data_IF_417131298000
#
_entry.id   IF_417131298000
#
_cell.length_a   1.000
_cell.length_b   1.000
_cell.length_c   1.000
_cell.angle_alpha   90.00
_cell.angle_beta   90.00
_cell.angle_gamma   90.00
#
_symmetry.space_group_name_H-M   'P 1'
#
loop_
_entity.id
_entity.type
_entity.pdbx_description
1 polymer ?
#
# COMPACT_ATOMS: atom_id res chain seq x y z
N UNK A 1 12.50 -37.90 -11.38
CA UNK A 1 11.46 -36.66 -12.70
C UNK A 1 10.59 -36.26 -12.22
N UNK A 2 9.49 -36.30 -11.49
CA UNK A 2 8.38 -35.24 -11.06
C UNK A 2 8.55 -34.77 -10.41
N UNK A 3 9.62 -34.44 -9.73
CA UNK A 3 10.06 -33.44 -8.70
C UNK A 3 10.07 -31.89 -9.47
N UNK A 4 10.99 -32.10 -11.01
CA UNK A 4 11.05 -31.11 -11.92
C UNK A 4 9.83 -30.42 -12.52
N UNK A 5 8.87 -30.82 -13.31
CA UNK A 5 7.43 -30.71 -12.78
C UNK A 5 6.80 -30.05 -12.29
N UNK A 6 6.85 -30.94 -10.77
CA UNK A 6 6.29 -30.23 -9.24
C UNK A 6 6.83 -28.56 -9.61
N UNK A 7 8.02 -28.62 -9.81
CA UNK A 7 8.46 -27.68 -8.89
C UNK A 7 8.29 -26.00 -10.38
N UNK A 8 8.23 -26.33 -11.87
CA UNK A 8 7.58 -25.54 -12.53
C UNK A 8 6.51 -25.03 -12.71
N UNK A 9 5.57 -26.04 -12.07
CA UNK A 9 4.24 -25.69 -12.29
C UNK A 9 3.94 -24.88 -10.71
N UNK A 10 4.76 -25.26 -9.85
CA UNK A 10 4.62 -24.50 -8.36
C UNK A 10 5.01 -22.99 -8.82
N UNK A 11 6.06 -22.87 -9.68
CA UNK A 11 6.47 -21.49 -10.42
C UNK A 11 6.19 -20.82 -10.59
N UNK A 12 5.34 -21.22 -11.80
CA UNK A 12 4.38 -21.11 -12.69
C UNK A 12 2.88 -20.40 -12.07
N UNK A 13 2.45 -21.00 -10.90
CA UNK A 13 1.42 -20.47 -10.53
C UNK A 13 1.67 -19.64 -9.25
N UNK A 14 2.79 -19.49 -8.80
CA UNK A 14 3.30 -18.38 -8.01
C UNK A 14 3.33 -17.13 -8.84
N UNK A 15 3.79 -17.38 -9.92
CA UNK A 15 3.83 -16.14 -10.84
C UNK A 15 2.55 -15.69 -11.63
N UNK A 16 1.68 -16.76 -11.79
CA UNK A 16 0.45 -16.35 -12.13
C UNK A 16 -0.04 -15.79 -11.05
N UNK A 17 -0.33 -15.88 -9.80
CA UNK A 17 -0.90 -15.54 -8.32
C UNK A 17 -0.36 -14.27 -8.13
N UNK A 18 1.55 -14.07 -8.26
CA UNK A 18 1.71 -12.41 -8.05
C UNK A 18 1.17 -11.23 -9.11
N UNK A 19 1.40 -12.05 -10.13
CA UNK A 19 0.84 -10.74 -11.20
C UNK A 19 -0.81 -10.43 -11.30
N UNK A 20 -1.86 -11.49 -10.92
CA UNK A 20 -2.72 -11.09 -11.03
C UNK A 20 -3.03 -10.02 -9.34
N UNK A 21 -2.48 -9.93 -8.13
CA UNK A 21 -2.36 -9.05 -7.72
C UNK A 21 -1.74 -7.69 -7.95
N UNK A 22 -0.70 -7.88 -8.45
CA UNK A 22 0.04 -6.68 -8.76
C UNK A 22 -1.07 -5.75 -9.74
N UNK A 23 -1.46 -6.81 -10.92
CA UNK A 23 -2.98 -5.73 -11.81
C UNK A 23 -3.85 -5.50 -11.01
N UNK A 24 -4.52 -5.97 -9.78
CA UNK A 24 -5.90 -5.76 -8.86
C UNK A 24 -4.84 -4.34 -8.36
N UNK A 25 -3.20 -4.24 -7.88
CA UNK A 25 -3.29 -3.00 -7.21
C UNK A 25 -3.42 -2.28 -7.77
N UNK A 26 -2.69 -1.75 -8.98
CA UNK A 26 -2.50 -1.47 -10.03
C UNK A 26 -3.74 -0.70 -10.89
N UNK A 27 -5.15 -1.66 -10.70
CA UNK A 27 -6.26 -0.82 -11.23
C UNK A 27 -6.48 -0.32 -9.75
N UNK A 28 -6.83 -0.71 -8.79
CA UNK A 28 -7.41 0.49 -7.54
C UNK A 28 -6.59 1.90 -7.73
N UNK A 29 -5.42 1.40 -7.69
CA UNK A 29 -4.64 3.03 -7.79
C UNK A 29 -4.87 3.92 -8.73
N UNK A 30 -4.78 3.39 -9.96
CA UNK A 30 -5.94 4.27 -11.08
C UNK A 30 -6.90 4.86 -11.29
N UNK A 31 -7.93 3.69 -10.60
CA UNK A 31 -8.81 4.18 -10.50
C UNK A 31 -9.43 5.29 -9.50
N UNK A 32 -8.68 5.02 -8.04
CA UNK A 32 -8.47 5.88 -7.10
C UNK A 32 -8.09 7.60 -7.57
N UNK A 33 -6.79 7.37 -8.51
CA UNK A 33 -6.51 8.56 -8.96
C UNK A 33 -7.23 9.18 -10.21
N UNK A 34 -7.40 8.47 -10.82
CA UNK A 34 -8.61 8.92 -11.57
C UNK A 34 -9.77 9.64 -11.15
N UNK A 35 -10.40 8.97 -9.95
CA UNK A 35 -11.79 9.85 -9.33
C UNK A 35 -11.31 10.74 -8.24
N UNK A 36 -10.53 10.93 -8.05
CA UNK A 36 -9.54 11.71 -7.04
C UNK A 36 -9.83 13.31 -7.36
N UNK A 37 -10.02 14.16 -8.16
CA UNK A 37 -10.05 15.59 -8.97
C UNK A 37 -11.57 15.36 -8.58
N UNK A 38 -12.65 14.58 -8.72
CA UNK A 38 -14.42 14.94 -9.29
C UNK A 38 -14.85 14.40 -7.85
N UNK A 39 -13.85 14.02 -6.57
CA UNK A 39 -14.67 14.55 -5.25
C UNK A 39 -15.12 15.09 -4.82
N UNK A 40 -14.73 16.32 -5.36
CA UNK A 40 -15.00 17.43 -4.69
C UNK A 40 -16.74 17.92 -5.01
N UNK A 41 -17.21 17.22 -6.25
CA UNK A 41 -18.55 17.59 -6.78
C UNK A 41 -19.60 16.81 -5.70
N UNK A 42 -19.58 16.34 -5.18
CA UNK A 42 -20.12 15.18 -4.13
C UNK A 42 -20.79 16.58 -3.00
N UNK A 43 -19.73 17.56 -2.77
CA UNK A 43 -19.82 18.80 -1.83
C UNK A 43 -20.27 19.59 -2.37
N UNK A 44 -20.27 19.65 -3.86
CA UNK A 44 -21.15 21.23 -4.03
C UNK A 44 -22.01 21.57 -3.38
N UNK A 45 -22.52 22.81 -3.02
CA UNK A 45 -23.50 23.25 -1.93
C UNK A 45 -24.09 22.30 -0.70
N UNK A 46 -22.89 21.56 -0.17
CA UNK A 46 -23.57 20.37 0.51
C UNK A 46 -23.54 21.11 1.96
N UNK A 47 -23.06 22.92 1.85
CA UNK A 47 -22.73 22.88 3.49
C UNK A 47 -21.85 22.33 4.51
N UNK A 48 -21.45 21.30 4.09
CA UNK A 48 -20.40 20.87 4.48
C UNK A 48 -19.30 21.81 4.76
N UNK A 49 -18.62 22.19 6.41
CA UNK A 49 -17.49 22.70 6.55
C UNK A 49 -16.29 21.65 6.43
N UNK A 50 -15.29 22.82 5.69
CA UNK A 50 -13.85 22.30 5.59
C UNK A 50 -12.99 21.60 6.29
N UNK A 51 -11.62 21.43 6.49
CA UNK A 51 -10.83 20.95 6.81
C UNK A 51 -9.53 21.37 6.55
N UNK A 52 -8.46 21.57 7.29
CA UNK A 52 -7.22 22.20 7.04
C UNK A 52 -7.11 23.67 6.65
N UNK A 53 -8.28 24.60 7.22
CA UNK A 53 -8.17 26.27 6.97
C UNK A 53 -9.03 25.86 6.00
N UNK A 54 -10.22 25.30 5.12
CA UNK A 54 -10.48 25.80 4.25
C UNK A 54 -12.19 25.99 4.75
N UNK A 55 -12.88 26.52 3.95
CA UNK A 55 -13.84 26.95 4.19
C UNK A 55 -14.86 25.91 4.07
N UNK A 56 -14.71 25.50 2.92
CA UNK A 56 -15.65 24.62 2.64
C UNK A 56 -15.20 23.17 2.41
N UNK A 57 -15.64 21.66 2.27
CA UNK A 57 -14.99 20.52 1.89
C UNK A 57 -14.93 20.69 0.39
N UNK A 58 -15.87 21.07 -0.14
CA UNK A 58 -15.86 21.07 -1.78
C UNK A 58 -14.25 21.34 -2.33
N UNK A 59 -14.09 22.53 -1.25
CA UNK A 59 -12.96 23.70 -2.01
C UNK A 59 -11.32 22.60 -1.83
N UNK A 60 -11.69 21.91 -0.31
CA UNK A 60 -10.33 20.96 0.03
C UNK A 60 -10.00 20.10 -0.56
N UNK A 61 -11.20 19.31 -1.37
CA UNK A 61 -10.95 18.26 -2.01
C UNK A 61 -10.90 18.57 -3.02
N UNK A 62 -11.03 19.74 -3.85
CA UNK A 62 -10.71 20.29 -5.26
C UNK A 62 -9.11 20.52 -4.80
N UNK A 63 -8.64 20.91 -3.75
CA UNK A 63 -7.20 21.27 -4.04
C UNK A 63 -6.57 20.29 -3.79
N UNK A 64 -6.72 19.12 -3.10
CA UNK A 64 -6.26 17.83 -2.83
C UNK A 64 -6.12 16.73 -4.14
N UNK A 65 -7.67 17.13 -4.93
CA UNK A 65 -7.71 16.15 -5.91
C UNK A 65 -6.29 15.58 -6.80
N UNK A 66 -5.94 16.93 -7.71
CA UNK A 66 -5.38 17.08 -8.70
C UNK A 66 -3.78 16.35 -8.24
N UNK A 67 -3.56 16.72 -7.03
CA UNK A 67 -2.10 16.46 -6.24
C UNK A 67 -2.17 14.52 -6.08
N UNK A 68 -3.67 14.02 -5.31
CA UNK A 68 -3.58 12.82 -5.63
C UNK A 68 -3.42 12.15 -6.31
N UNK A 69 -4.03 12.55 -7.67
CA UNK A 69 -4.04 11.89 -9.28
C UNK A 69 -2.50 11.97 -9.47
N UNK A 70 -1.74 13.31 -9.12
CA UNK A 70 -0.12 13.15 -9.30
C UNK A 70 0.49 12.09 -8.57
N UNK A 71 -0.02 11.82 -7.36
CA UNK A 71 0.95 10.86 -6.59
C UNK A 71 0.53 9.38 -7.16
N UNK A 72 -0.71 9.07 -7.44
CA UNK A 72 -1.44 7.72 -8.10
C UNK A 72 -0.43 7.27 -9.47
N UNK A 73 -0.60 8.50 -10.15
CA UNK A 73 0.49 7.98 -11.70
C UNK A 73 1.89 7.85 -11.18
N UNK A 74 2.46 8.81 -10.59
CA UNK A 74 3.52 7.98 -10.29
C UNK A 74 3.93 7.04 -9.80
N UNK A 75 3.11 6.48 -8.73
CA UNK A 75 3.17 5.11 -8.16
C UNK A 75 3.17 4.11 -9.36
N UNK A 76 1.86 4.04 -10.53
CA UNK A 76 2.10 3.34 -11.57
C UNK A 76 3.18 3.85 -12.33
N UNK A 77 4.00 4.66 -12.42
CA UNK A 77 5.10 5.12 -13.30
C UNK A 77 6.17 4.40 -12.91
N UNK A 78 6.52 4.24 -11.11
CA UNK A 78 7.44 3.09 -10.11
C UNK A 78 7.62 1.88 -11.06
N UNK A 79 5.76 1.53 -11.16
CA UNK A 79 5.76 -0.10 -11.16
C UNK A 79 6.33 -0.07 -12.56
N UNK A 80 5.67 0.57 -13.46
CA UNK A 80 5.89 0.29 -14.79
C UNK A 80 7.80 0.37 -14.86
N UNK A 81 8.30 1.09 -14.44
CA UNK A 81 9.84 1.13 -14.08
C UNK A 81 10.77 -0.11 -14.05
N UNK A 82 10.13 -0.92 -13.72
CA UNK A 82 10.58 -2.47 -13.20
C UNK A 82 10.13 -3.25 -14.35
N UNK A 83 9.39 -2.68 -15.02
CA UNK A 83 8.99 -4.01 -16.36
C UNK A 83 9.83 -3.90 -17.60
N UNK A 84 10.60 -2.52 -17.71
CA UNK A 84 11.08 -1.62 -18.37
C UNK A 84 12.64 -1.43 -18.28
N UNK A 85 13.57 -2.77 -18.54
CA UNK A 85 14.98 -2.73 -17.81
C UNK A 85 15.74 -1.97 -18.56
N UNK A 86 16.10 -1.34 -19.76
CA UNK A 86 16.76 -0.40 -20.49
C UNK A 86 16.38 0.42 -19.46
N UNK A 87 14.74 1.28 -19.73
CA UNK A 87 14.59 2.99 -19.16
C UNK A 87 14.12 2.95 -17.22
N UNK A 88 14.76 1.85 -16.59
CA UNK A 88 14.07 1.90 -14.76
C UNK A 88 14.48 2.70 -14.56
N UNK A 89 15.83 3.67 -14.96
CA UNK A 89 16.23 4.21 -13.93
C UNK A 89 15.42 5.39 -13.88
N UNK A 90 15.33 6.02 -15.57
CA UNK A 90 14.90 7.13 -16.24
C UNK A 90 13.02 7.24 -15.01
N UNK A 91 12.35 5.93 -15.91
CA UNK A 91 11.31 6.29 -15.23
C UNK A 91 10.86 5.79 -13.35
N UNK A 92 11.65 5.40 -12.62
CA UNK A 92 12.17 5.94 -11.88
C UNK A 92 12.54 7.21 -10.80
N UNK A 93 12.61 8.18 -11.95
CA UNK A 93 13.62 9.28 -11.39
C UNK A 93 11.95 9.96 -11.92
N UNK A 94 11.21 9.46 -13.09
CA UNK A 94 9.99 10.82 -13.43
C UNK A 94 9.19 10.58 -12.53
N UNK A 95 9.19 9.21 -11.91
CA UNK A 95 8.09 8.90 -10.74
C UNK A 95 8.09 9.24 -9.52
N UNK A 96 9.86 9.90 -9.16
CA UNK A 96 10.17 10.49 -7.90
C UNK A 96 9.54 12.45 -8.05
N UNK A 97 9.70 12.58 -9.32
CA UNK A 97 9.64 13.72 -9.80
C UNK A 97 8.23 13.88 -9.54
N UNK A 98 7.63 13.04 -10.56
CA UNK A 98 5.73 13.55 -10.19
C UNK A 98 5.04 13.26 -8.92
N UNK A 99 5.89 12.68 -8.35
CA UNK A 99 5.16 12.11 -6.62
C UNK A 99 5.40 13.18 -6.11
N UNK A 100 6.79 13.99 -5.98
CA UNK A 100 7.05 14.85 -5.23
C UNK A 100 6.67 16.22 -5.63
N UNK A 101 5.82 16.29 -6.39
CA UNK A 101 5.09 17.98 -7.17
C UNK A 101 3.76 17.38 -6.39
N UNK A 102 3.29 16.16 -6.50
CA UNK A 102 1.85 15.50 -5.68
C UNK A 102 1.83 15.62 -4.28
N UNK A 103 2.74 15.44 -3.56
CA UNK A 103 2.92 15.57 -2.19
C UNK A 103 3.58 16.99 -1.84
N UNK A 104 4.21 17.85 -2.63
CA UNK A 104 4.26 19.14 -2.28
C UNK A 104 2.99 20.04 -2.21
N UNK A 105 1.63 19.85 -3.29
CA UNK A 105 0.88 20.33 -3.24
C UNK A 105 -0.24 19.85 -2.21
N UNK A 106 0.02 18.45 -1.72
CA UNK A 106 -1.08 17.97 -0.72
C UNK A 106 -0.34 18.65 0.77
N UNK A 107 0.84 18.43 1.00
CA UNK A 107 1.20 19.45 2.25
C UNK A 107 0.91 20.85 2.17
N UNK A 108 1.22 21.20 0.94
CA UNK A 108 0.65 23.00 0.69
C UNK A 108 -0.84 22.89 1.17
N UNK A 109 -1.72 22.64 0.63
CA UNK A 109 -3.13 22.17 0.85
C UNK A 109 -3.10 22.05 2.94
N UNK A 110 -2.15 21.12 3.51
CA UNK A 110 -2.88 21.10 4.79
C UNK A 110 -2.17 21.88 5.36
N UNK A 111 -1.09 22.37 4.87
CA UNK A 111 -0.19 23.09 5.62
C UNK A 111 -0.07 24.66 5.32
N UNK A 112 -0.91 26.08 4.83
CA UNK A 112 -1.10 26.98 4.18
C UNK A 112 -0.25 28.13 5.34
N UNK A 113 0.24 28.22 5.84
CA UNK A 113 0.85 29.21 6.65
C UNK A 113 2.30 29.23 6.73
N UNK A 114 2.53 30.31 5.51
CA UNK A 114 3.58 30.68 4.87
C UNK A 114 3.98 32.07 6.12
N UNK A 115 2.68 32.64 6.83
CA UNK A 115 3.04 33.57 7.81
C UNK A 115 3.89 33.54 9.17
N UNK A 116 4.13 31.91 9.63
CA UNK A 116 4.70 31.22 10.74
C UNK A 116 6.32 31.69 10.53
N UNK A 117 6.38 31.28 9.14
CA UNK A 117 7.81 31.16 8.60
C UNK A 117 8.37 31.95 7.84
N UNK A 118 9.64 32.38 7.37
CA UNK A 118 10.72 32.73 6.48
C UNK A 118 10.27 32.16 5.35
N UNK A 119 9.70 32.52 4.09
CA UNK A 119 9.57 32.23 2.95
C UNK A 119 10.14 30.87 2.68
N UNK A 120 11.55 31.07 2.38
CA UNK A 120 12.73 30.63 2.16
C UNK A 120 12.36 28.87 2.90
N UNK A 121 12.29 29.38 4.06
CA UNK A 121 12.53 28.45 4.97
C UNK A 121 11.29 27.19 4.83
N UNK A 122 10.21 27.96 5.01
CA UNK A 122 8.87 27.46 4.18
C UNK A 122 8.67 26.55 3.39
N UNK A 123 9.23 27.31 2.05
CA UNK A 123 9.25 26.11 0.94
C UNK A 123 10.36 25.52 1.16
N UNK A 124 11.56 25.32 1.64
CA UNK A 124 12.64 24.44 1.20
C UNK A 124 12.26 23.44 2.47
N UNK A 125 11.27 23.15 3.51
CA UNK A 125 10.82 22.47 4.15
C UNK A 125 9.78 21.59 3.22
N UNK A 126 8.56 22.06 2.86
CA UNK A 126 7.74 21.74 1.80
C UNK A 126 8.47 20.99 0.63
N UNK A 127 9.26 21.41 0.27
CA UNK A 127 10.31 20.53 -1.04
C UNK A 127 10.71 19.45 -0.02
N UNK A 128 11.44 19.24 1.21
CA UNK A 128 11.91 18.03 1.83
C UNK A 128 11.28 17.37 2.14
N UNK A 129 9.77 17.56 2.94
CA UNK A 129 8.60 16.87 3.19
C UNK A 129 8.15 16.18 1.88
N UNK A 130 8.14 16.64 0.79
CA UNK A 130 7.27 16.11 -0.30
C UNK A 130 8.40 15.05 -0.94
N UNK A 131 9.83 15.10 -0.83
CA UNK A 131 10.62 14.27 -1.32
C UNK A 131 10.62 12.83 0.01
N UNK A 132 10.79 13.39 0.90
CA UNK A 132 10.26 12.34 2.18
C UNK A 132 9.34 11.75 1.82
N UNK A 133 8.30 12.25 1.66
CA UNK A 133 7.05 11.54 1.54
C UNK A 133 6.86 10.86 0.41
N UNK A 134 7.67 10.89 -0.81
CA UNK A 134 7.90 10.10 -2.39
C UNK A 134 8.57 9.23 -2.25
N UNK A 135 9.34 9.00 -1.36
CA UNK A 135 11.00 8.08 -1.36
C UNK A 135 10.27 7.25 -0.39
N UNK A 136 9.83 7.40 0.87
CA UNK A 136 8.96 6.83 1.93
C UNK A 136 7.76 5.88 1.21
N UNK A 137 6.91 6.52 0.43
CA UNK A 137 6.19 5.72 -0.84
C UNK A 137 6.92 4.43 -1.80
N UNK A 138 7.57 4.65 -2.44
CA UNK A 138 8.50 4.40 -3.17
C UNK A 138 8.95 2.83 -2.43
N UNK A 139 9.57 2.76 -1.14
CA UNK A 139 10.11 1.48 -0.47
C UNK A 139 8.96 1.14 0.23
N UNK A 140 7.61 1.61 0.95
CA UNK A 140 6.52 1.21 1.62
C UNK A 140 6.69 -0.53 1.35
N UNK A 141 6.59 -0.87 -0.18
CA UNK A 141 6.96 -2.22 -0.11
C UNK A 141 7.50 -3.24 0.46
N UNK A 142 9.05 -2.75 0.72
CA UNK A 142 9.64 -3.10 1.86
C UNK A 142 9.51 -3.07 3.23
N UNK A 143 8.66 -2.40 3.30
CA UNK A 143 7.87 -2.11 4.56
C UNK A 143 6.69 -3.28 5.28
N UNK A 144 5.92 -3.31 4.12
CA UNK A 144 4.73 -4.33 3.81
C UNK A 144 4.93 -5.68 4.56
N UNK A 145 4.93 -6.04 5.34
CA UNK A 145 5.45 -7.46 5.84
C UNK A 145 4.95 -8.44 4.28
N UNK A 146 6.07 -8.94 4.07
CA UNK A 146 5.45 -9.84 2.41
C UNK A 146 4.77 -10.78 3.31
N UNK A 147 3.80 -11.31 2.81
CA UNK A 147 2.78 -12.37 2.89
C UNK A 147 3.45 -13.61 3.29
N UNK A 148 5.00 -13.90 2.68
CA UNK A 148 5.45 -15.13 3.52
C UNK A 148 6.15 -14.81 5.58
N UNK A 149 5.77 -13.77 5.29
CA UNK A 149 6.47 -13.05 6.91
C UNK A 149 4.97 -13.61 7.80
N UNK A 150 4.21 -12.85 6.88
CA UNK A 150 2.46 -13.44 7.68
C UNK A 150 1.79 -14.50 7.79
N UNK A 151 2.61 -15.45 6.70
CA UNK A 151 1.84 -16.96 6.74
C UNK A 151 3.50 -17.65 7.70
N UNK A 152 4.72 -17.23 8.48
CA UNK A 152 5.25 -17.29 9.16
C UNK A 152 4.65 -17.35 10.43
N UNK A 153 4.15 -16.17 10.85
CA UNK A 153 3.87 -15.60 11.99
C UNK A 153 2.71 -16.18 12.12
N UNK A 154 1.89 -17.07 11.33
CA UNK A 154 0.31 -17.88 11.62
C UNK A 154 0.40 -19.30 11.95
N UNK A 155 2.03 -19.81 10.68
CA UNK A 155 2.69 -21.30 11.03
C UNK A 155 3.05 -21.21 12.67
N UNK A 156 3.45 -20.03 13.07
CA UNK A 156 4.49 -20.18 14.44
C UNK A 156 3.15 -19.87 15.60
N UNK A 157 1.82 -19.20 15.29
CA UNK A 157 0.91 -19.43 16.36
C UNK A 157 0.31 -20.62 16.44
N UNK A 158 0.25 -21.18 15.10
CA UNK A 158 -0.67 -22.76 14.89
C UNK A 158 0.90 -23.42 15.33
N UNK A 159 1.81 -23.68 15.50
CA UNK A 159 2.71 -24.45 16.41
C UNK A 159 2.50 -24.26 17.81
N UNK A 160 2.41 -23.14 18.00
CA UNK A 160 1.90 -22.71 20.01
C UNK A 160 1.04 -23.53 20.43
N UNK A 161 -0.30 -23.45 19.20
CA UNK A 161 -1.43 -23.48 20.17
C UNK A 161 -1.50 -25.55 19.47
N UNK A 162 -0.68 -25.97 18.60
CA UNK A 162 0.11 -27.62 18.92
C UNK A 162 -0.18 -27.75 19.66
N UNK A 163 1.42 -27.19 20.21
CA UNK A 163 2.28 -27.85 21.42
C UNK A 163 1.55 -27.06 23.00
N UNK A 164 1.67 -25.91 22.69
CA UNK A 164 1.65 -25.35 24.08
C UNK A 164 -0.27 -25.33 24.78
N UNK A 165 -0.82 -24.99 23.65
CA UNK A 165 -2.10 -25.16 23.85
C UNK A 165 -3.15 -26.76 24.17
N UNK A 166 -1.83 -27.88 23.46
CA UNK A 166 -2.35 -29.18 24.24
C UNK A 166 -1.67 -29.81 25.45
N UNK A 167 -0.76 -28.82 25.78
CA UNK A 167 0.20 -29.09 27.32
C UNK A 167 -1.02 -28.54 28.25
N UNK A 168 -1.73 -27.68 28.32
CA UNK A 168 -2.78 -27.04 29.04
C UNK A 168 -3.68 -27.27 29.21
N UNK A 169 -4.39 -28.13 28.17
CA UNK A 169 -6.12 -28.93 27.95
C UNK A 169 -5.95 -30.12 28.89
N UNK A 170 -7.08 -29.74 29.37
CA UNK A 170 -8.17 -30.86 30.48
C UNK A 170 -7.98 -31.92 29.51
N UNK A 171 -8.71 -32.22 28.39
CA UNK A 171 -8.41 -33.50 27.33
C UNK A 171 -7.94 -33.24 26.63
N UNK A 172 -6.46 -33.83 26.46
CA UNK A 172 -5.66 -33.97 24.97
C UNK A 172 -6.13 -34.10 23.89
N UNK A 173 -6.79 -35.42 23.91
CA UNK A 173 -7.28 -35.97 22.69
C UNK A 173 -8.55 -35.36 21.83
N UNK A 174 -9.62 -35.18 22.91
CA UNK A 174 -10.28 -34.18 22.75
C UNK A 174 -9.90 -32.42 22.27
N UNK A 175 -9.23 -31.82 22.84
CA UNK A 175 -8.66 -30.52 22.06
C UNK A 175 -7.36 -30.52 20.84
N UNK A 176 -6.36 -32.01 20.25
CA UNK A 176 -6.27 -32.48 19.24
C UNK A 176 -7.09 -32.23 18.38
N UNK A 177 -8.44 -33.00 18.33
CA UNK A 177 -9.66 -33.26 17.50
C UNK A 177 -10.26 -32.19 17.30
N UNK A 178 -10.74 -31.87 18.07
CA UNK A 178 -11.19 -30.32 17.97
C UNK A 178 -11.25 -29.13 17.58
N UNK A 179 -9.72 -28.72 17.99
CA UNK A 179 -9.53 -27.93 18.44
C UNK A 179 -7.72 -27.83 17.29
N UNK A 180 -7.16 -28.35 17.81
CA UNK A 180 -5.63 -28.33 16.66
C UNK A 180 -5.33 -28.19 15.73
N UNK A 181 -6.17 -29.86 15.05
CA UNK A 181 -5.87 -30.33 14.27
C UNK A 181 -7.36 -29.72 12.95
N UNK A 182 -8.74 -28.64 13.07
CA UNK A 182 -9.00 -28.35 12.28
C UNK A 182 -8.47 -27.04 12.10
N UNK A 183 -7.36 -26.27 12.91
CA UNK A 183 -6.79 -24.89 12.98
C UNK A 183 -5.51 -25.41 11.77
N UNK A 184 -4.91 -26.51 11.93
CA UNK A 184 -3.55 -26.81 11.48
C UNK A 184 -4.14 -27.31 9.93
N UNK A 185 -5.15 -28.09 9.87
CA UNK A 185 -5.47 -28.06 8.16
C UNK A 185 -6.19 -27.11 7.49
N UNK A 186 -6.96 -25.78 8.58
CA UNK A 186 -7.55 -24.54 7.56
C UNK A 186 -5.59 -23.96 7.44
N UNK A 187 -4.55 -23.69 8.28
CA UNK A 187 -3.71 -22.91 8.11
C UNK A 187 -3.08 -23.49 6.54
N UNK A 188 -2.63 -24.97 6.61
CA UNK A 188 -2.07 -25.95 5.48
C UNK A 188 -3.17 -25.74 4.44
N UNK A 189 -4.07 -25.80 4.21
CA UNK A 189 -5.07 -25.30 3.02
C UNK A 189 -4.79 -24.00 2.65
N UNK A 190 -4.85 -23.00 3.33
CA UNK A 190 -4.59 -21.46 2.74
C UNK A 190 -3.34 -20.98 2.52
N UNK A 191 -2.44 -21.73 3.25
CA UNK A 191 -1.22 -20.98 3.03
C UNK A 191 -0.26 -22.33 2.15
N UNK A 192 -0.57 -22.91 1.19
CA UNK A 192 -0.14 -23.47 -0.08
C UNK A 192 0.09 -22.81 -1.56
#
# INVERSE_FOLDING_TARGET
>A
MESIKTKSYLQEKKGGSKAKKDVILIGAIAFLGAIAPFLHIFYINSGVTGIFGFKEMSSFLFAIGFPVLAVCYGFILNFISYKLEELRATFQLISIVVMSIGFYFISWAIIPSVQDYPPLMYYGFMILIAIACSLFMINLHNLLPSSDHLKLVVRYLTTVIEFEGKEHAKDKDAYERNVSKPIKDYVDEQTK
#
